data_IF_147996065197
#
_entry.id   IF_147996065197
#
_cell.length_a   1.000
_cell.length_b   1.000
_cell.length_c   1.000
_cell.angle_alpha   90.00
_cell.angle_beta   90.00
_cell.angle_gamma   90.00
#
_symmetry.space_group_name_H-M   'P 1'
#
loop_
_entity.id
_entity.type
_entity.pdbx_description
1 polymer ?
#
# COMPACT_ATOMS: atom_id res chain seq x y z
N UNK A 1 -28.55 -32.03 6.23
CA UNK A 1 -28.03 -31.56 4.89
C UNK A 1 -26.71 -30.65 5.56
N UNK A 2 -26.02 -30.31 6.33
CA UNK A 2 -25.16 -29.58 6.87
C UNK A 2 -23.95 -30.28 7.18
N UNK A 3 -23.78 -31.51 7.20
CA UNK A 3 -22.66 -32.56 7.73
C UNK A 3 -21.88 -33.08 6.62
N UNK A 4 -22.76 -33.38 5.03
CA UNK A 4 -21.82 -33.54 4.48
C UNK A 4 -20.82 -32.20 3.56
N UNK A 5 -20.97 -31.27 4.07
CA UNK A 5 -20.43 -29.73 3.46
C UNK A 5 -18.96 -30.06 4.37
N UNK A 6 -18.88 -30.79 5.63
CA UNK A 6 -17.43 -30.29 6.60
C UNK A 6 -16.30 -31.13 6.13
N UNK A 7 -16.10 -32.30 5.85
CA UNK A 7 -14.73 -33.16 6.18
C UNK A 7 -14.30 -32.51 4.93
N UNK A 8 -14.71 -32.24 3.56
CA UNK A 8 -13.85 -32.63 1.86
C UNK A 8 -13.54 -30.94 1.80
N UNK A 9 -14.35 -30.03 2.60
CA UNK A 9 -14.10 -29.01 2.29
C UNK A 9 -12.47 -28.28 3.04
N UNK A 10 -13.01 -29.03 4.65
CA UNK A 10 -12.05 -28.17 5.39
C UNK A 10 -10.29 -28.63 4.89
N UNK A 11 -10.19 -29.93 4.52
CA UNK A 11 -8.82 -29.81 3.21
C UNK A 11 -8.33 -28.67 2.39
N UNK A 12 -9.55 -28.49 1.78
CA UNK A 12 -9.35 -27.50 0.73
C UNK A 12 -9.10 -25.90 0.92
N UNK A 13 -9.87 -26.09 2.33
CA UNK A 13 -9.67 -24.25 2.68
C UNK A 13 -8.81 -24.25 3.43
N UNK A 14 -8.28 -25.26 3.86
CA UNK A 14 -6.71 -25.10 4.65
C UNK A 14 -5.56 -24.88 3.39
N UNK A 15 -5.42 -25.64 2.38
CA UNK A 15 -4.68 -25.46 1.92
C UNK A 15 -5.03 -24.26 0.95
N UNK A 16 -6.04 -23.77 0.62
CA UNK A 16 -6.49 -22.15 -0.11
C UNK A 16 -5.54 -21.02 0.64
N UNK A 17 -6.17 -21.72 2.06
CA UNK A 17 -5.36 -20.56 3.36
C UNK A 17 -4.07 -20.27 2.89
N UNK A 18 -3.42 -21.71 3.20
CA UNK A 18 -1.96 -21.62 3.61
C UNK A 18 -1.44 -20.70 2.22
N UNK A 19 -1.78 -21.05 1.00
CA UNK A 19 -1.68 -20.46 -0.14
C UNK A 19 -1.75 -19.15 -0.32
N UNK A 20 -2.94 -18.58 0.18
CA UNK A 20 -3.11 -17.05 0.16
C UNK A 20 -2.29 -16.39 1.68
N UNK A 21 -1.62 -17.24 2.68
CA UNK A 21 -0.92 -17.00 3.51
C UNK A 21 0.48 -16.68 2.99
N UNK A 22 0.73 -17.32 1.74
CA UNK A 22 2.19 -17.66 1.24
C UNK A 22 1.86 -16.15 -0.15
N UNK A 23 0.71 -16.07 -0.42
CA UNK A 23 0.33 -15.13 -1.72
C UNK A 23 0.65 -13.52 -0.46
N UNK A 24 0.16 -13.13 0.35
CA UNK A 24 0.37 -12.29 1.58
C UNK A 24 1.18 -12.02 1.53
N UNK A 25 2.46 -13.15 2.00
CA UNK A 25 4.05 -12.90 2.45
C UNK A 25 4.32 -12.47 1.50
N UNK A 26 4.72 -12.94 0.02
CA UNK A 26 4.78 -12.48 -1.19
C UNK A 26 4.94 -10.70 -1.42
N UNK A 27 3.32 -10.25 -1.43
CA UNK A 27 2.66 -8.83 -1.76
C UNK A 27 3.40 -8.11 -0.66
N UNK A 28 3.44 -8.43 0.72
CA UNK A 28 4.03 -7.77 1.80
C UNK A 28 5.66 -7.29 1.86
N UNK A 29 6.49 -8.41 1.28
CA UNK A 29 7.58 -8.40 1.01
C UNK A 29 7.85 -7.29 -0.33
N UNK A 30 7.24 -8.00 -1.20
CA UNK A 30 7.03 -6.95 -2.83
C UNK A 30 6.64 -5.32 -2.32
N UNK A 31 5.88 -5.46 -1.35
CA UNK A 31 5.77 -3.75 -1.12
C UNK A 31 6.75 -3.24 -0.43
N UNK A 32 7.13 -4.22 0.87
CA UNK A 32 8.30 -3.71 1.51
C UNK A 32 9.66 -3.10 0.66
N UNK A 33 10.36 -4.04 -0.16
CA UNK A 33 10.93 -3.53 -1.09
C UNK A 33 10.74 -2.57 -2.00
N UNK A 34 9.60 -2.53 -2.66
CA UNK A 34 8.90 -1.18 -3.67
C UNK A 34 9.07 0.05 -2.44
N UNK A 35 8.92 0.09 -1.34
CA UNK A 35 8.53 1.10 -0.09
C UNK A 35 9.88 1.69 0.48
N UNK A 36 10.66 0.49 0.72
CA UNK A 36 11.86 0.43 1.31
C UNK A 36 12.94 -0.07 0.94
N UNK A 37 13.61 0.19 0.35
CA UNK A 37 15.05 -0.15 -0.46
C UNK A 37 15.99 -0.43 0.48
N UNK A 38 15.99 -0.28 1.76
CA UNK A 38 16.64 -0.41 3.15
C UNK A 38 16.21 -1.70 3.63
N UNK A 39 15.24 -2.17 3.96
CA UNK A 39 14.57 -2.56 5.10
C UNK A 39 14.68 -4.03 5.08
N UNK A 40 15.23 -5.14 4.25
CA UNK A 40 14.83 -6.92 4.31
C UNK A 40 16.33 -7.46 3.62
N UNK A 41 16.50 -7.12 2.64
CA UNK A 41 17.62 -7.87 1.70
C UNK A 41 19.05 -6.98 2.42
N UNK A 42 19.25 -6.32 2.69
CA UNK A 42 20.32 -5.43 3.12
C UNK A 42 21.74 -6.51 3.73
N UNK A 43 21.98 -7.96 3.44
CA UNK A 43 23.06 -8.30 3.25
C UNK A 43 24.00 -7.35 2.58
N UNK A 44 23.35 -6.43 1.56
CA UNK A 44 24.18 -5.55 0.15
C UNK A 44 24.37 -4.80 1.22
N UNK A 45 24.83 -4.11 1.58
CA UNK A 45 25.28 -3.04 2.66
C UNK A 45 26.73 -2.55 2.87
N UNK A 46 27.42 -3.96 2.33
CA UNK A 46 28.70 -4.17 3.04
C UNK A 46 29.66 -3.53 1.53
N UNK A 47 30.55 -2.13 1.79
CA UNK A 47 31.17 -1.18 0.72
C UNK A 47 31.48 -1.75 -0.49
N UNK A 48 32.05 -2.97 -0.31
CA UNK A 48 32.33 -4.35 -1.18
C UNK A 48 31.74 -4.59 -2.51
N UNK A 49 30.49 -4.60 -2.33
CA UNK A 49 29.14 -4.74 -3.04
C UNK A 49 29.02 -3.72 -4.15
N UNK A 50 29.30 -2.62 -3.81
CA UNK A 50 28.68 -1.55 -4.39
C UNK A 50 29.82 -1.06 -4.84
N UNK A 51 31.22 -1.33 -5.09
CA UNK A 51 32.19 -1.45 -6.21
C UNK A 51 32.20 -2.06 -7.32
N UNK A 52 31.47 -3.53 -7.06
CA UNK A 52 31.45 -4.60 -8.24
C UNK A 52 30.07 -4.74 -8.87
N UNK A 53 29.07 -3.82 -8.09
CA UNK A 53 27.70 -3.54 -8.79
C UNK A 53 27.37 -2.00 -8.23
N UNK A 54 27.52 -1.26 -9.08
CA UNK A 54 27.23 0.38 -8.47
C UNK A 54 25.67 0.41 -9.40
N UNK A 55 24.91 -0.24 -9.88
CA UNK A 55 23.40 -0.82 -10.46
C UNK A 55 22.70 -1.48 -9.30
N UNK A 56 23.36 -2.04 -8.35
CA UNK A 56 22.03 -2.98 -7.52
C UNK A 56 21.22 -2.06 -7.18
N UNK A 57 21.37 -1.40 -6.19
CA UNK A 57 20.31 -0.78 -5.59
C UNK A 57 19.48 0.09 -6.84
N UNK A 58 19.48 -0.05 -8.55
CA UNK A 58 18.44 -0.08 -9.14
C UNK A 58 17.83 -1.43 -9.26
N UNK A 59 17.79 -2.45 -8.82
CA UNK A 59 17.31 -3.92 -9.19
C UNK A 59 16.17 -4.46 -8.17
N UNK A 60 16.06 -3.54 -7.17
CA UNK A 60 15.17 -4.01 -6.02
C UNK A 60 13.24 -4.16 -6.72
N UNK A 61 13.16 -2.57 -7.75
CA UNK A 61 11.89 -2.78 -8.22
C UNK A 61 11.34 -4.01 -8.99
N UNK A 62 12.65 -4.98 -9.79
CA UNK A 62 12.22 -6.42 -10.23
C UNK A 62 11.90 -7.41 -9.59
N UNK A 63 12.75 -6.93 -8.32
CA UNK A 63 12.25 -7.92 -7.33
C UNK A 63 10.80 -7.81 -6.73
N UNK A 64 11.07 -6.65 -6.34
CA UNK A 64 9.45 -6.41 -5.70
C UNK A 64 8.05 -6.45 -7.00
N UNK A 65 8.23 -6.73 -8.11
CA UNK A 65 7.16 -6.55 -9.09
C UNK A 65 7.28 -8.11 -9.73
N UNK A 66 7.86 -8.94 -8.92
CA UNK A 66 8.60 -10.52 -9.22
C UNK A 66 7.46 -11.05 -8.23
N UNK A 67 7.40 -10.25 -6.74
CA UNK A 67 6.85 -11.24 -5.92
C UNK A 67 5.56 -10.72 -6.00
N UNK A 68 5.46 -9.63 -6.58
CA UNK A 68 3.57 -9.46 -6.99
C UNK A 68 3.21 -10.39 -7.87
N UNK A 69 3.49 -10.26 -8.90
CA UNK A 69 3.31 -11.46 -10.19
C UNK A 69 2.96 -12.44 -9.75
N UNK A 70 3.80 -13.15 -8.60
CA UNK A 70 3.89 -14.50 -7.54
C UNK A 70 2.94 -14.81 -7.07
N UNK A 71 2.57 -13.64 -6.31
CA UNK A 71 1.46 -13.63 -5.48
C UNK A 71 0.30 -13.33 -6.48
N UNK A 72 0.16 -12.57 -7.23
CA UNK A 72 -0.88 -12.95 -8.06
C UNK A 72 -1.51 -14.12 -9.00
N UNK A 73 -0.36 -14.99 -9.18
CA UNK A 73 -0.34 -16.70 -9.67
C UNK A 73 -1.00 -17.72 -8.62
N UNK A 74 -0.25 -17.20 -6.91
CA UNK A 74 -0.81 -18.05 -6.46
C UNK A 74 -2.37 -17.78 -5.99
N UNK A 75 -2.73 -16.35 -6.16
CA UNK A 75 -4.27 -16.14 -6.24
C UNK A 75 -5.37 -17.34 -6.53
N UNK A 76 -4.56 -17.42 -8.14
CA UNK A 76 -5.77 -18.25 -9.30
C UNK A 76 -5.84 -19.38 -8.42
N UNK A 77 -5.28 -20.32 -8.26
CA UNK A 77 -5.54 -21.65 -7.78
C UNK A 77 -5.58 -22.00 -6.44
N UNK A 78 -5.84 -21.01 -5.59
CA UNK A 78 -6.79 -20.44 -4.51
C UNK A 78 -8.30 -20.26 -4.74
N UNK A 79 -8.35 -19.62 -5.45
CA UNK A 79 -9.78 -18.99 -6.24
C UNK A 79 -10.52 -20.05 -7.15
N UNK A 80 -9.65 -21.02 -7.80
CA UNK A 80 -9.77 -22.56 -8.65
C UNK A 80 -10.11 -23.70 -6.84
N UNK A 81 -10.13 -23.51 -6.49
CA UNK A 81 -9.77 -24.53 -5.08
C UNK A 81 -10.99 -24.36 -3.97
N UNK A 82 -11.15 -23.20 -3.75
CA UNK A 82 -12.42 -22.41 -2.65
C UNK A 82 -12.97 -20.89 -3.73
N UNK A 83 -13.97 -20.84 -4.00
CA UNK A 83 -14.42 -18.84 -3.91
C UNK A 83 -14.51 -18.28 -3.06
N UNK A 84 -15.32 -19.26 -2.28
CA UNK A 84 -16.18 -18.52 -1.44
C UNK A 84 -15.34 -18.17 0.13
N UNK A 85 -14.42 -19.38 0.11
CA UNK A 85 -13.61 -18.82 1.68
C UNK A 85 -12.46 -17.65 0.71
N UNK A 86 -11.85 -17.98 -0.95
CA UNK A 86 -10.63 -17.10 -0.30
C UNK A 86 -10.61 -15.85 -1.01
N UNK A 87 -12.39 -15.38 -1.38
CA UNK A 87 -12.76 -14.20 -1.54
C UNK A 87 -12.55 -12.97 -0.20
N UNK A 88 -13.28 -14.02 0.89
CA UNK A 88 -13.49 -13.53 2.27
C UNK A 88 -11.89 -13.42 3.06
N UNK A 89 -11.04 -13.94 2.73
CA UNK A 89 -9.90 -13.81 3.46
C UNK A 89 -9.13 -13.25 2.42
N UNK A 90 -9.06 -12.76 0.74
CA UNK A 90 -8.54 -11.90 0.49
C UNK A 90 -9.08 -10.44 0.81
N UNK A 91 -10.47 -10.32 1.13
CA UNK A 91 -10.85 -8.97 1.46
C UNK A 91 -10.40 -8.61 3.03
N UNK A 92 -10.03 -9.93 3.58
CA UNK A 92 -9.69 -9.34 5.14
C UNK A 92 -7.70 -9.14 5.23
N UNK A 93 -7.38 -9.65 4.13
CA UNK A 93 -6.09 -9.69 3.81
C UNK A 93 -5.74 -8.06 3.42
N UNK A 94 -6.97 -7.83 1.83
CA UNK A 94 -6.91 -6.09 1.92
C UNK A 94 -6.65 -5.53 2.91
N UNK A 95 -8.11 -5.36 3.53
CA UNK A 95 -8.65 -4.41 4.70
C UNK A 95 -7.02 -4.38 5.90
N UNK A 96 -6.71 -5.17 6.20
CA UNK A 96 -5.90 -5.00 7.43
C UNK A 96 -4.36 -4.25 6.66
N UNK A 97 -3.89 -4.57 5.10
CA UNK A 97 -2.58 -4.31 4.61
C UNK A 97 -2.92 -2.84 4.25
N UNK A 98 -3.82 -2.48 3.63
CA UNK A 98 -4.08 -1.22 3.34
C UNK A 98 -4.46 -0.15 4.21
N UNK A 99 -5.53 -0.63 5.38
CA UNK A 99 -5.92 -0.22 6.36
C UNK A 99 -4.43 0.32 7.79
N UNK A 100 -3.68 -0.99 7.64
CA UNK A 100 -2.38 -0.62 8.49
C UNK A 100 -1.00 -0.07 7.67
N UNK A 101 -1.08 -0.07 6.66
CA UNK A 101 -0.31 0.58 5.41
C UNK A 101 -0.77 2.48 6.07
N UNK A 102 -1.45 2.64 6.04
CA UNK A 102 -2.23 4.05 6.03
C UNK A 102 -2.24 4.25 7.48
N UNK A 103 -2.38 3.74 8.60
CA UNK A 103 -2.04 3.70 9.39
C UNK A 103 -0.48 4.29 10.25
N UNK A 104 0.33 2.70 9.90
CA UNK A 104 1.85 2.84 9.86
C UNK A 104 2.30 4.52 9.30
N UNK A 105 2.00 4.86 7.80
CA UNK A 105 2.40 6.52 6.97
C UNK A 105 1.88 7.40 7.74
N UNK A 106 0.84 7.22 8.32
CA UNK A 106 0.29 8.95 9.37
C UNK A 106 1.23 8.83 10.76
N UNK A 107 1.53 7.77 11.13
CA UNK A 107 2.34 8.31 12.20
C UNK A 107 3.27 9.07 12.54
N UNK A 108 4.65 8.92 11.26
CA UNK A 108 5.39 9.79 10.98
C UNK A 108 4.93 11.31 10.63
N UNK A 109 4.23 10.74 9.54
CA UNK A 109 3.57 12.49 9.36
C UNK A 109 3.13 13.17 10.24
N UNK A 110 2.60 12.62 11.47
CA UNK A 110 1.48 13.30 12.48
C UNK A 110 2.78 13.69 13.76
N UNK A 111 3.50 12.91 13.91
CA UNK A 111 5.14 13.24 15.07
C UNK A 111 5.72 14.86 13.89
N UNK A 112 6.02 14.27 13.12
CA UNK A 112 6.63 16.07 12.40
C UNK A 112 5.51 16.62 11.65
N UNK A 113 4.90 17.14 11.96
CA UNK A 113 3.83 18.22 10.85
C UNK A 113 4.81 19.10 9.97
N UNK A 114 5.78 19.80 11.05
CA UNK A 114 6.66 21.19 10.01
C UNK A 114 7.46 20.16 8.85
N UNK A 115 8.08 18.90 9.09
CA UNK A 115 9.25 18.11 7.95
C UNK A 115 8.00 17.74 6.96
N UNK A 116 6.54 17.28 7.48
CA UNK A 116 5.88 16.95 5.99
C UNK A 116 5.37 17.95 5.45
N UNK A 117 5.49 19.11 6.30
CA UNK A 117 4.53 20.59 5.22
C UNK A 117 5.61 20.99 4.67
N UNK A 118 6.68 20.68 4.71
CA UNK A 118 7.98 20.97 4.30
C UNK A 118 7.93 19.97 2.92
N UNK A 119 8.36 18.73 3.19
CA UNK A 119 7.70 17.87 1.84
C UNK A 119 6.66 18.06 0.77
N UNK A 120 5.44 18.02 1.54
CA UNK A 120 4.37 18.80 0.53
C UNK A 120 5.01 20.20 0.01
N UNK A 121 5.27 21.22 0.54
CA UNK A 121 5.69 22.48 -0.29
C UNK A 121 6.46 22.02 -1.22
N UNK A 122 7.48 20.90 -1.34
CA UNK A 122 8.30 20.57 -2.37
C UNK A 122 7.52 20.04 -3.62
N UNK A 123 6.92 19.53 -3.50
CA UNK A 123 5.70 19.46 -4.35
C UNK A 123 4.84 20.77 -5.30
N UNK A 124 5.33 21.78 -4.40
CA UNK A 124 5.78 23.24 -5.48
C UNK A 124 3.35 23.23 -5.64
N UNK A 125 2.62 22.31 -5.59
CA UNK A 125 1.30 22.76 -6.14
C UNK A 125 0.20 23.72 -5.95
N UNK A 126 0.40 23.18 -4.76
CA UNK A 126 -0.41 24.92 -4.01
C UNK A 126 -0.11 25.81 -4.20
N UNK A 127 1.53 26.28 -4.60
CA UNK A 127 1.88 27.91 -5.19
C UNK A 127 1.19 27.44 -6.35
N UNK A 128 1.59 27.03 -7.20
CA UNK A 128 1.23 27.12 -8.53
C UNK A 128 -0.48 27.51 -8.64
N UNK A 129 -0.94 27.08 -7.89
CA UNK A 129 -2.79 27.48 -7.89
C UNK A 129 -2.81 28.61 -6.66
N UNK A 130 -1.36 29.38 -6.69
CA UNK A 130 -1.63 30.57 -5.16
C UNK A 130 -2.26 30.40 -4.09
N UNK A 131 -2.35 29.12 -3.18
CA UNK A 131 -2.87 28.45 -2.26
C UNK A 131 -2.25 28.21 -0.96
N UNK A 132 -1.14 28.42 -0.94
CA UNK A 132 -0.24 28.13 -0.88
C UNK A 132 -0.63 28.16 1.61
N UNK A 133 -1.65 29.11 2.00
CA UNK A 133 -1.96 28.87 3.39
C UNK A 133 -2.25 27.43 3.20
N UNK A 134 -3.10 26.75 2.45
CA UNK A 134 -3.45 25.25 2.29
C UNK A 134 -2.30 24.48 2.62
N UNK A 135 -0.89 24.23 2.64
CA UNK A 135 -0.09 23.38 2.64
C UNK A 135 0.36 23.24 3.98
N UNK A 136 0.15 24.26 4.91
CA UNK A 136 -0.03 24.23 6.31
C UNK A 136 -1.12 23.45 7.16
N UNK A 137 -2.50 23.79 6.38
CA UNK A 137 -3.58 23.55 6.34
C UNK A 137 -4.01 21.34 6.13
N UNK A 138 -3.46 21.44 4.79
CA UNK A 138 -3.68 19.86 4.27
C UNK A 138 -2.24 18.86 5.29
N UNK A 139 -1.10 19.70 5.45
CA UNK A 139 0.05 18.69 6.29
C UNK A 139 -0.79 18.38 7.71
N UNK A 140 -1.24 19.49 8.45
CA UNK A 140 -2.25 19.05 9.25
C UNK A 140 -3.35 17.72 9.76
N UNK A 141 -3.93 17.98 8.86
CA UNK A 141 -5.45 17.76 8.14
C UNK A 141 -4.89 16.45 7.67
N UNK A 142 -4.36 15.99 6.76
CA UNK A 142 -4.50 15.08 6.05
C UNK A 142 -4.12 13.88 6.55
N UNK A 143 -2.75 13.52 7.08
CA UNK A 143 -2.13 12.45 8.33
C UNK A 143 -3.45 12.04 9.55
N UNK A 144 -4.00 12.93 9.62
CA UNK A 144 -5.28 12.28 10.86
C UNK A 144 -6.60 11.84 9.91
N UNK A 145 -6.92 12.39 8.63
CA UNK A 145 -7.78 11.24 7.96
C UNK A 145 -7.06 9.73 7.48
N UNK A 146 -5.79 9.89 7.10
CA UNK A 146 -5.01 8.54 7.05
C UNK A 146 -4.91 7.88 8.14
N UNK A 147 -4.84 8.37 9.35
CA UNK A 147 -5.31 7.43 10.36
C UNK A 147 -6.14 7.02 11.12
N UNK A 148 -7.36 7.88 10.96
CA UNK A 148 -8.80 7.47 11.05
C UNK A 148 -9.48 6.70 10.16
N UNK A 149 -9.20 6.64 8.71
CA UNK A 149 -9.54 6.37 7.69
C UNK A 149 -9.14 4.90 7.85
N UNK A 150 -7.49 4.40 7.87
CA UNK A 150 -6.97 3.26 8.06
C UNK A 150 -7.73 2.50 9.49
N UNK A 151 -7.64 2.91 10.15
CA UNK A 151 -8.52 2.00 11.63
C UNK A 151 -9.84 1.73 11.38
N UNK A 152 -10.23 2.78 10.40
CA UNK A 152 -12.23 2.30 9.80
C UNK A 152 -12.18 1.76 9.11
N UNK A 153 -10.92 1.33 8.43
CA UNK A 153 -10.96 0.18 7.37
C UNK A 153 -10.99 -1.31 8.32
N UNK A 154 -9.71 -1.36 9.39
CA UNK A 154 -9.56 -2.48 10.15
C UNK A 154 -10.84 -2.81 11.32
N UNK A 155 -11.22 -1.97 11.65
CA UNK A 155 -12.17 -2.11 13.18
C UNK A 155 -13.52 -2.11 12.54
N UNK A 156 -13.89 -1.70 11.88
CA UNK A 156 -15.25 -0.77 11.25
C UNK A 156 -16.46 -1.70 10.32
N UNK A 157 -17.16 -1.81 10.64
CA UNK A 157 -18.08 -2.82 9.37
C UNK A 157 -18.06 -1.28 8.15
N UNK A 158 -17.78 -0.17 8.20
CA UNK A 158 -18.08 0.67 7.23
C UNK A 158 -16.80 0.46 6.01
N UNK A 159 -16.39 -0.86 5.90
CA UNK A 159 -15.30 -0.60 5.06
C UNK A 159 -15.31 0.01 3.65
N UNK A 160 -16.85 -0.19 2.83
CA UNK A 160 -16.98 0.65 1.57
C UNK A 160 -16.91 2.07 1.71
N UNK A 161 -17.28 3.15 2.45
CA UNK A 161 -16.87 4.40 2.88
C UNK A 161 -15.56 4.13 3.07
N UNK A 162 -14.97 3.04 4.06
CA UNK A 162 -13.48 3.92 4.70
C UNK A 162 -12.24 3.16 2.78
N UNK A 163 -12.83 2.20 2.41
CA UNK A 163 -12.51 1.93 1.07
C UNK A 163 -12.69 3.39 0.12
N UNK A 164 -13.49 4.33 0.37
CA UNK A 164 -13.63 5.38 -0.74
C UNK A 164 -12.67 6.25 -0.59
N UNK A 165 -13.10 6.91 1.01
CA UNK A 165 -12.24 7.69 1.42
C UNK A 165 -10.08 7.91 1.07
N UNK A 166 -10.30 6.15 1.34
CA UNK A 166 -8.89 6.00 1.31
C UNK A 166 -8.10 6.07 -0.37
N UNK A 167 -9.47 5.62 -1.79
CA UNK A 167 -9.49 5.86 -2.91
C UNK A 167 -8.79 6.85 -3.16
N UNK A 168 -9.88 7.96 -2.67
CA UNK A 168 -9.74 9.39 -3.11
C UNK A 168 -8.18 9.85 -2.84
N UNK A 169 -7.91 9.83 -1.42
CA UNK A 169 -6.54 9.95 -1.14
C UNK A 169 -5.32 9.43 -2.13
N UNK A 170 -5.57 7.79 -2.56
CA UNK A 170 -4.73 7.51 -3.45
C UNK A 170 -4.73 8.87 -4.50
N UNK A 171 -5.98 9.20 -4.97
CA UNK A 171 -5.75 9.59 -6.34
C UNK A 171 -4.96 11.27 -6.04
N UNK A 172 -5.13 11.44 -4.83
CA UNK A 172 -4.75 13.37 -4.75
C UNK A 172 -3.14 12.92 -4.73
N UNK A 173 -2.77 11.62 -4.24
CA UNK A 173 -0.99 11.79 -4.26
C UNK A 173 -0.40 11.12 -5.72
N UNK A 174 -1.09 10.65 -6.69
CA UNK A 174 -0.63 10.59 -8.10
C UNK A 174 -1.38 11.80 -8.30
N UNK A 175 -2.02 12.24 -8.40
CA UNK A 175 -1.79 13.84 -9.11
C UNK A 175 -0.68 14.94 -8.57
N UNK A 176 -0.35 14.71 -7.37
CA UNK A 176 0.76 15.45 -6.73
C UNK A 176 1.89 15.19 -7.42
N UNK A 177 1.88 13.75 -7.40
CA UNK A 177 3.35 12.90 -7.75
C UNK A 177 3.13 13.04 -9.46
N UNK A 178 2.35 13.39 -9.93
CA UNK A 178 2.05 13.23 -11.75
C UNK A 178 2.52 14.54 -11.65
N UNK A 179 2.35 15.47 -11.06
CA UNK A 179 2.55 17.17 -11.02
C UNK A 179 3.90 17.27 -11.18
N UNK A 180 4.62 16.70 -10.50
CA UNK A 180 6.04 16.71 -9.55
C UNK A 180 6.99 16.04 -10.84
N UNK A 181 6.49 15.20 -11.67
CA UNK A 181 7.42 14.65 -12.65
C UNK A 181 7.45 15.64 -13.95
N UNK A 182 5.83 16.05 -14.50
CA UNK A 182 5.29 16.82 -14.99
C UNK A 182 6.20 18.08 -15.26
N UNK A 183 6.91 18.80 -13.89
CA UNK A 183 7.50 20.08 -13.73
C UNK A 183 9.06 19.89 -13.26
N UNK A 184 9.82 18.59 -13.66
CA UNK A 184 10.66 17.94 -13.26
C UNK A 184 11.58 18.49 -11.91
N UNK A 185 10.71 18.46 -11.00
CA UNK A 185 10.93 18.73 -9.85
C UNK A 185 11.45 17.48 -9.31
N UNK A 186 12.87 17.50 -8.63
CA UNK A 186 13.42 16.52 -7.96
C UNK A 186 12.79 16.47 -6.59
N UNK A 187 11.89 15.89 -6.33
CA UNK A 187 11.49 15.80 -4.91
C UNK A 187 11.04 14.59 -4.30
N UNK A 188 11.91 14.28 -3.12
CA UNK A 188 11.49 13.09 -2.46
C UNK A 188 9.82 12.76 -1.84
N UNK A 189 9.59 11.45 -2.07
CA UNK A 189 8.10 11.24 -1.52
C UNK A 189 7.87 11.10 -0.20
N UNK A 190 7.13 12.45 0.36
CA UNK A 190 7.21 12.34 1.58
C UNK A 190 5.67 11.28 2.32
N UNK A 191 6.00 9.90 1.62
CA UNK A 191 4.99 8.82 2.43
C UNK A 191 5.82 7.94 3.57
N UNK A 192 7.49 8.48 3.14
CA UNK A 192 8.43 7.32 4.61
C UNK A 192 9.44 8.58 4.17
N UNK A 193 9.98 8.21 5.93
CA UNK A 193 11.48 9.14 6.03
C UNK A 193 12.81 8.73 5.11
N UNK A 194 13.11 9.04 4.08
CA UNK A 194 14.20 9.01 3.27
C UNK A 194 14.65 10.49 3.48
N UNK A 195 15.74 10.61 4.25
CA UNK A 195 16.60 11.64 4.50
C UNK A 195 17.69 11.14 3.18
N UNK A 196 17.56 12.12 1.96
CA UNK A 196 18.62 12.55 1.08
C UNK A 196 17.80 11.95 -0.51
N UNK A 197 16.69 11.31 -0.78
CA UNK A 197 16.66 11.09 -1.62
C UNK A 197 16.51 12.28 -3.08
N UNK A 198 17.35 12.47 -3.72
CA UNK A 198 17.39 13.79 -4.59
C UNK A 198 16.54 12.97 -6.22
N UNK A 199 16.27 11.77 -6.15
CA UNK A 199 16.09 11.47 -7.63
C UNK A 199 14.84 10.82 -7.98
N UNK A 200 14.98 10.89 -9.53
CA UNK A 200 13.34 11.33 -10.14
C UNK A 200 12.98 9.52 -10.11
N UNK A 201 13.96 8.98 -9.82
CA UNK A 201 13.12 7.28 -9.93
C UNK A 201 12.65 6.96 -8.92
N UNK A 202 12.41 7.92 -7.43
CA UNK A 202 11.76 7.61 -6.37
C UNK A 202 10.49 7.93 -6.72
N UNK A 203 10.19 9.20 -7.44
CA UNK A 203 8.76 9.66 -7.53
C UNK A 203 8.06 8.93 -8.66
N UNK A 204 8.59 8.28 -9.92
CA UNK A 204 8.41 7.12 -10.81
C UNK A 204 7.77 6.02 -9.95
N UNK A 205 9.02 5.36 -8.80
CA UNK A 205 8.13 4.05 -8.11
C UNK A 205 6.98 4.56 -7.24
N UNK A 206 7.22 5.64 -6.75
CA UNK A 206 5.81 5.76 -5.65
C UNK A 206 4.46 6.21 -6.59
N UNK A 207 4.49 6.74 -7.98
CA UNK A 207 3.28 6.48 -8.94
C UNK A 207 3.41 5.30 -9.14
N UNK A 208 4.10 4.32 -9.62
CA UNK A 208 3.40 3.02 -9.67
C UNK A 208 3.20 1.92 -9.02
N UNK A 209 3.32 2.51 -7.32
CA UNK A 209 3.03 1.67 -6.58
C UNK A 209 1.51 2.11 -5.88
N UNK A 210 1.30 3.10 -5.99
CA UNK A 210 -0.11 4.21 -5.99
C UNK A 210 -1.28 3.73 -6.66
N UNK A 211 -0.81 3.45 -8.08
CA UNK A 211 -1.08 2.90 -9.02
C UNK A 211 -1.79 1.28 -8.96
N UNK A 212 -0.82 0.90 -8.51
CA UNK A 212 -0.90 -0.37 -8.23
C UNK A 212 -1.70 -0.83 -7.08
N UNK A 213 -1.84 0.15 -6.07
CA UNK A 213 -2.71 -0.25 -4.78
C UNK A 213 -3.99 0.64 -4.46
N UNK A 214 -4.15 1.15 -5.45
CA UNK A 214 -5.72 1.99 -5.61
C UNK A 214 -6.73 0.75 -6.27
N UNK A 215 -6.18 -0.32 -6.73
CA UNK A 215 -6.70 -1.34 -7.62
C UNK A 215 -7.50 -2.30 -6.65
N UNK A 216 -6.83 -2.62 -5.86
CA UNK A 216 -7.55 -3.79 -4.42
C UNK A 216 -8.34 -2.63 -3.41
N UNK A 217 -7.80 -1.24 -3.74
CA UNK A 217 -9.06 -0.22 -2.37
C UNK A 217 -10.33 0.22 -3.52
N UNK A 218 -10.37 -0.33 -4.66
CA UNK A 218 -11.31 -0.02 -5.62
C UNK A 218 -12.16 -0.68 -5.37
N UNK A 219 -11.85 -1.99 -5.57
CA UNK A 219 -12.38 -3.31 -5.12
C UNK A 219 -12.86 -3.66 -4.05
N UNK A 220 -12.55 -3.02 -2.85
CA UNK A 220 -13.35 -3.34 -1.86
C UNK A 220 -14.30 -2.41 -1.80
N UNK A 221 -14.38 -0.68 -2.38
CA UNK A 221 -15.39 -0.07 -2.39
C UNK A 221 -16.49 -0.34 -3.08
N UNK A 222 -16.00 -0.92 -4.17
CA UNK A 222 -17.70 -1.50 -5.00
C UNK A 222 -18.22 -2.56 -4.32
N UNK A 223 -17.71 -3.77 -3.76
CA UNK A 223 -18.08 -4.57 -3.52
C UNK A 223 -18.89 -4.67 -2.26
N UNK A 224 -20.15 -5.85 -2.50
CA UNK A 224 -20.63 -5.90 -1.41
C UNK A 224 -20.07 -6.36 -0.19
N UNK A 225 -20.08 -6.32 1.34
CA UNK A 225 -19.51 -6.55 2.38
C UNK A 225 -19.64 -8.09 2.96
N UNK A 226 -18.59 -9.00 2.57
CA UNK A 226 -19.23 -10.49 3.14
C UNK A 226 -18.19 -11.00 3.57
N UNK A 227 -17.74 -10.09 4.62
CA UNK A 227 -16.89 -10.56 5.58
C UNK A 227 -16.42 -12.27 5.91
N UNK A 228 -15.54 -12.77 5.96
CA UNK A 228 -15.10 -13.61 7.29
C UNK A 228 -15.25 -13.54 8.51
N UNK A 229 -14.95 -12.28 9.35
CA UNK A 229 -14.84 -11.77 10.93
C UNK A 229 -16.35 -11.02 11.37
N UNK A 230 -16.64 -11.94 12.36
CA UNK A 230 -18.43 -11.54 12.54
C UNK A 230 -18.48 -10.02 12.86
N UNK A 231 -17.52 -9.56 13.43
CA UNK A 231 -17.13 -7.65 13.62
C UNK A 231 -17.92 -7.00 12.40
N UNK A 232 -17.49 -7.82 11.13
CA UNK A 232 -17.35 -6.99 10.06
C UNK A 232 -18.69 -7.07 9.38
N UNK A 233 -19.83 -7.88 9.95
CA UNK A 233 -20.88 -8.17 9.61
C UNK A 233 -21.75 -7.12 9.90
N UNK A 234 -22.70 -6.43 9.17
CA UNK A 234 -23.48 -5.44 9.11
C UNK A 234 -24.43 -5.94 8.93
#
# INVERSE_FOLDING_TARGET
MIECFEKQNIKRSIVAGVILLVASFFVAVGVAEISFPESLLTFTDQDWLMDIWPKAYRYNIHVGLSAVIIACGLIVPAYKLQKDFAIRALETLCRIGIGGMFIFASIFKIQDPHQFATLVAQYQFFSALHVDFVNNFFALVYPQFELWFGLAMIFTPFVKESAFAIFWMFVSFIIALAWALWNDLGITCGCFELEGAQDKAEAWTSLIRDLVLIWPTLWLAFRKNKSLISVWKK
#
